data_IF_201490508229
#
_entry.id   IF_201490508229
#
_cell.length_a   1.000
_cell.length_b   1.000
_cell.length_c   1.000
_cell.angle_alpha   90.00
_cell.angle_beta   90.00
_cell.angle_gamma   90.00
#
_symmetry.space_group_name_H-M   'P 1'
#
loop_
_entity.id
_entity.type
_entity.pdbx_description
1 polymer ?
#
# COMPACT_ATOMS: atom_id res chain seq x y z
N UNK A 1 -17.77 31.80 5.48
CA UNK A 1 -16.36 30.27 5.29
C UNK A 1 -15.36 31.03 4.93
N UNK A 2 -15.31 32.20 3.63
CA UNK A 2 -14.04 32.52 3.13
C UNK A 2 -13.14 32.82 3.97
N UNK A 3 -13.43 33.73 5.13
CA UNK A 3 -12.62 34.87 5.80
C UNK A 3 -11.83 33.42 7.29
N UNK A 4 -12.73 32.13 7.34
CA UNK A 4 -11.61 31.13 8.06
C UNK A 4 -10.31 30.34 7.04
N UNK A 5 -11.39 30.37 5.93
CA UNK A 5 -10.05 29.61 5.17
C UNK A 5 -9.24 30.55 4.37
N UNK A 6 -9.25 31.43 4.28
CA UNK A 6 -7.94 32.53 4.49
C UNK A 6 -7.20 32.63 5.27
N UNK A 7 -7.21 32.50 6.65
CA UNK A 7 -6.73 32.46 7.81
C UNK A 7 -6.35 30.65 8.31
N UNK A 8 -6.94 29.99 7.98
CA UNK A 8 -6.05 28.70 7.49
C UNK A 8 -4.55 28.49 6.63
N UNK A 9 -4.97 28.98 5.66
CA UNK A 9 -3.75 28.80 4.22
C UNK A 9 -2.80 30.24 4.41
N UNK A 10 -3.17 30.90 5.45
CA UNK A 10 -2.35 32.13 6.05
C UNK A 10 -1.29 31.91 7.43
N UNK A 11 -2.21 30.78 7.84
CA UNK A 11 -0.99 30.46 9.10
C UNK A 11 -0.29 28.61 8.71
N UNK A 12 -0.52 28.03 7.52
CA UNK A 12 -0.13 27.21 7.06
C UNK A 12 1.05 27.88 6.06
N UNK A 13 1.09 28.79 5.69
CA UNK A 13 2.64 29.94 4.98
C UNK A 13 3.29 30.16 6.44
N UNK A 14 2.76 30.78 6.88
CA UNK A 14 3.77 30.85 8.08
C UNK A 14 4.37 29.92 8.75
N UNK A 15 3.84 29.08 8.93
CA UNK A 15 4.41 27.60 9.31
C UNK A 15 5.49 26.72 8.29
N UNK A 16 5.42 26.84 6.63
CA UNK A 16 6.22 26.47 6.10
C UNK A 16 7.45 27.28 6.07
N UNK A 17 7.01 29.15 5.98
CA UNK A 17 8.07 29.63 5.87
C UNK A 17 9.28 29.90 7.31
N UNK A 18 8.78 29.53 8.51
CA UNK A 18 8.98 29.26 9.59
C UNK A 18 9.98 27.94 9.80
N UNK A 19 9.53 26.67 9.20
CA UNK A 19 10.52 25.70 9.24
C UNK A 19 11.39 25.88 8.00
N UNK A 20 11.39 26.78 6.92
CA UNK A 20 12.01 26.76 6.23
C UNK A 20 12.91 27.92 6.47
N UNK A 21 12.79 28.77 7.60
CA UNK A 21 13.78 29.41 8.02
C UNK A 21 15.04 28.46 9.10
N UNK A 22 14.00 27.54 10.00
CA UNK A 22 14.53 26.68 10.80
C UNK A 22 15.76 25.81 9.94
N UNK A 23 15.26 25.19 8.77
CA UNK A 23 15.81 24.11 8.28
C UNK A 23 17.43 24.81 7.45
N UNK A 24 16.94 26.00 6.91
CA UNK A 24 18.21 27.43 6.91
C UNK A 24 19.58 27.61 7.55
N UNK A 25 19.04 27.86 9.08
CA UNK A 25 19.61 28.16 9.92
C UNK A 25 20.62 26.94 10.05
N UNK A 26 19.95 25.60 10.46
CA UNK A 26 20.51 24.24 11.01
C UNK A 26 21.44 24.38 9.65
N UNK A 27 21.12 23.88 8.51
CA UNK A 27 22.27 23.89 7.31
C UNK A 27 23.14 25.03 7.17
N UNK A 28 22.82 26.44 7.70
CA UNK A 28 24.55 27.06 7.61
C UNK A 28 25.00 26.91 9.29
N UNK A 29 24.30 26.27 10.37
CA UNK A 29 25.46 25.20 11.75
C UNK A 29 25.80 24.43 11.13
N UNK A 30 25.53 23.31 10.46
CA UNK A 30 26.09 22.33 9.70
C UNK A 30 27.36 22.91 8.77
N UNK A 31 27.16 23.40 8.06
CA UNK A 31 27.68 24.39 6.74
C UNK A 31 29.13 24.80 7.82
N UNK A 32 28.95 25.59 8.92
CA UNK A 32 29.83 26.38 9.79
C UNK A 32 31.05 25.30 10.43
N UNK A 33 30.25 23.80 10.80
CA UNK A 33 30.89 22.89 11.68
C UNK A 33 31.80 21.96 10.44
N UNK A 34 31.15 22.19 8.89
CA UNK A 34 32.52 21.51 8.12
C UNK A 34 33.17 22.14 7.33
N UNK A 35 33.23 23.51 7.45
CA UNK A 35 34.17 24.24 6.65
C UNK A 35 35.21 24.35 7.40
N UNK A 36 35.67 23.30 8.31
CA UNK A 36 36.76 22.97 8.82
C UNK A 36 37.64 21.80 8.07
N UNK A 37 36.83 21.05 7.18
CA UNK A 37 37.74 20.35 6.26
C UNK A 37 37.17 19.86 5.06
N UNK A 38 38.10 20.53 4.22
CA UNK A 38 38.79 19.99 2.91
C UNK A 38 38.06 19.72 1.58
N UNK A 39 38.64 20.67 0.25
CA UNK A 39 38.76 20.80 -0.75
C UNK A 39 38.67 19.89 -1.52
N UNK A 40 38.00 19.67 -2.74
CA UNK A 40 38.30 18.51 -3.96
C UNK A 40 37.04 18.70 -4.96
N UNK A 41 36.37 19.54 -5.81
CA UNK A 41 37.14 18.87 -7.25
C UNK A 41 35.99 17.02 -7.35
N UNK A 42 35.35 17.05 -8.00
CA UNK A 42 35.38 17.40 -9.51
C UNK A 42 33.98 16.66 -10.33
N UNK A 43 33.70 17.34 -11.71
CA UNK A 43 32.86 16.64 -12.26
C UNK A 43 32.44 15.50 -12.97
N UNK A 44 31.45 14.67 -13.53
CA UNK A 44 31.61 14.14 -14.57
C UNK A 44 29.75 13.85 -14.88
N UNK A 45 29.73 14.09 -16.38
CA UNK A 45 28.82 13.87 -17.13
C UNK A 45 28.51 12.65 -17.15
N UNK A 46 27.11 12.84 -17.22
CA UNK A 46 26.71 11.53 -18.58
C UNK A 46 25.09 11.09 -18.56
N UNK A 47 25.24 11.07 -20.25
CA UNK A 47 24.24 11.53 -21.15
C UNK A 47 22.91 10.38 -20.49
N UNK A 48 21.59 10.77 -20.52
CA UNK A 48 20.38 9.96 -20.56
C UNK A 48 19.56 10.49 -21.33
N UNK A 49 18.87 9.47 -21.95
CA UNK A 49 17.75 9.23 -23.01
C UNK A 49 16.90 10.05 -22.12
N UNK A 50 16.41 11.54 -22.13
CA UNK A 50 14.93 12.11 -20.95
C UNK A 50 14.19 11.57 -21.91
N UNK A 51 13.20 10.27 -21.24
CA UNK A 51 11.47 10.28 -21.08
C UNK A 51 11.41 11.55 -20.40
N UNK A 52 10.70 12.58 -21.48
CA UNK A 52 10.51 14.26 -20.94
C UNK A 52 9.26 13.98 -19.59
N UNK A 53 10.20 14.45 -18.63
CA UNK A 53 9.36 14.15 -17.60
C UNK A 53 8.29 15.60 -17.62
N UNK A 54 7.09 15.02 -17.19
CA UNK A 54 5.81 15.64 -17.03
C UNK A 54 6.03 16.83 -16.52
N UNK A 55 5.40 18.72 -17.03
CA UNK A 55 5.65 19.42 -15.66
C UNK A 55 4.32 19.66 -15.45
N UNK A 56 4.37 20.61 -14.61
CA UNK A 56 3.12 21.79 -14.53
C UNK A 56 2.45 22.06 -15.43
N UNK A 57 2.76 22.17 -16.61
CA UNK A 57 2.27 23.00 -17.61
C UNK A 57 1.69 21.91 -18.52
N UNK A 58 1.63 21.07 -18.33
CA UNK A 58 1.08 19.62 -19.08
C UNK A 58 0.33 19.45 -18.64
N UNK A 59 -0.72 19.85 -17.89
CA UNK A 59 -1.58 19.79 -16.99
C UNK A 59 -3.03 19.77 -18.42
N UNK A 60 -4.25 19.33 -18.21
CA UNK A 60 -5.47 19.25 -18.99
C UNK A 60 -6.48 20.13 -17.89
N UNK A 61 -7.17 20.16 -18.01
CA UNK A 61 -8.80 20.94 -17.59
C UNK A 61 -8.89 19.28 -16.68
N UNK A 62 -9.61 19.33 -15.46
CA UNK A 62 -10.02 18.60 -14.98
C UNK A 62 -10.70 18.62 -13.69
N UNK A 63 -11.54 18.03 -12.64
CA UNK A 63 -12.22 18.10 -11.89
C UNK A 63 -11.41 17.41 -10.45
N UNK A 64 -11.38 17.98 -9.49
CA UNK A 64 -10.43 18.02 -8.34
C UNK A 64 -10.96 16.77 -7.86
N UNK A 65 -10.50 15.00 -7.66
CA UNK A 65 -10.68 14.47 -6.55
C UNK A 65 -10.78 14.68 -5.38
N UNK A 66 -11.69 15.32 -4.62
CA UNK A 66 -11.48 15.79 -3.03
C UNK A 66 -11.30 15.01 -2.09
N UNK A 67 -11.64 13.85 -2.74
CA UNK A 67 -11.62 12.02 -1.57
C UNK A 67 -10.60 12.10 -1.36
N UNK A 68 -9.45 11.79 -2.30
CA UNK A 68 -8.16 11.41 -2.38
C UNK A 68 -6.98 12.60 -2.24
N UNK A 69 -7.94 13.98 -2.50
CA UNK A 69 -7.03 14.88 -1.96
C UNK A 69 -7.06 14.95 -0.55
N UNK A 70 -8.28 14.66 0.41
CA UNK A 70 -8.46 14.58 1.91
C UNK A 70 -7.56 13.36 2.04
N UNK A 71 -7.51 12.48 1.69
CA UNK A 71 -6.92 11.17 2.05
C UNK A 71 -5.10 11.88 2.27
N UNK A 72 -4.30 12.37 1.32
CA UNK A 72 -3.33 12.48 0.83
C UNK A 72 -3.29 13.66 2.64
N UNK A 73 -4.10 14.81 2.55
CA UNK A 73 -3.71 15.66 3.86
C UNK A 73 -3.90 15.29 5.15
N UNK A 74 -4.67 14.01 4.95
CA UNK A 74 -4.48 13.30 6.24
C UNK A 74 -3.65 12.78 6.54
N UNK A 75 -2.74 11.66 5.81
CA UNK A 75 -2.00 11.18 5.52
C UNK A 75 -0.53 12.03 6.14
N UNK A 76 -0.60 13.03 5.46
CA UNK A 76 0.50 14.35 6.06
C UNK A 76 0.19 14.60 7.45
N UNK A 77 -1.05 14.84 7.86
CA UNK A 77 -1.34 15.15 9.15
C UNK A 77 -0.72 14.29 10.37
N UNK A 78 -0.94 13.27 9.81
CA UNK A 78 -0.36 11.66 10.71
C UNK A 78 1.20 11.60 10.83
N UNK A 79 1.94 11.94 9.43
CA UNK A 79 3.12 11.81 8.96
C UNK A 79 3.90 13.40 9.83
N UNK A 80 3.20 14.46 10.16
CA UNK A 80 3.67 15.64 10.81
C UNK A 80 4.09 15.18 11.96
N UNK A 81 2.93 14.06 12.85
CA UNK A 81 3.96 13.54 14.38
C UNK A 81 5.10 13.25 14.25
N UNK A 82 5.88 13.00 13.56
CA UNK A 82 6.96 12.05 13.84
C UNK A 82 8.13 14.00 13.35
N UNK A 83 7.70 14.67 13.00
CA UNK A 83 7.99 16.03 13.42
C UNK A 83 8.19 16.24 14.88
N UNK A 84 7.60 16.53 15.47
CA UNK A 84 7.48 16.45 16.97
C UNK A 84 7.90 15.33 18.05
N UNK A 85 7.70 14.23 17.42
CA UNK A 85 7.87 12.77 17.94
C UNK A 85 9.29 12.93 17.93
N UNK A 86 9.83 12.99 17.17
CA UNK A 86 11.37 12.97 16.97
C UNK A 86 12.61 14.43 16.76
N UNK A 87 11.60 15.15 17.05
CA UNK A 87 12.80 16.60 17.06
C UNK A 87 13.51 16.21 18.27
N UNK A 88 14.95 16.67 18.48
CA UNK A 88 15.22 17.95 17.44
C UNK A 88 15.80 16.95 16.49
N UNK A 89 16.69 15.85 16.29
CA UNK A 89 17.71 15.18 15.55
C UNK A 89 16.64 14.48 14.28
N UNK A 90 15.17 14.09 14.20
CA UNK A 90 14.89 13.32 13.27
C UNK A 90 14.81 11.98 12.91
N UNK A 91 15.79 11.33 13.60
CA UNK A 91 16.41 10.21 13.46
C UNK A 91 14.98 9.23 13.68
N UNK A 92 14.77 8.34 12.98
CA UNK A 92 14.06 7.20 13.06
C UNK A 92 15.03 5.83 13.53
N UNK A 93 13.91 5.03 14.29
CA UNK A 93 14.62 3.57 13.87
C UNK A 93 14.04 3.00 12.36
N UNK A 94 14.21 1.81 12.36
CA UNK A 94 13.67 0.86 11.17
C UNK A 94 12.65 0.70 10.92
N UNK A 95 12.13 0.37 12.07
CA UNK A 95 10.51 0.11 12.34
C UNK A 95 9.88 1.50 12.03
N UNK A 96 10.07 2.43 12.65
CA UNK A 96 9.70 3.99 12.84
C UNK A 96 9.97 4.39 11.11
N UNK A 97 10.96 4.38 10.17
CA UNK A 97 11.69 4.47 9.47
C UNK A 97 9.77 3.50 8.28
N UNK A 98 10.09 2.47 8.30
CA UNK A 98 8.70 1.58 7.83
C UNK A 98 7.50 2.46 8.18
N UNK A 99 7.18 2.70 8.94
CA UNK A 99 5.87 3.31 9.49
C UNK A 99 5.51 4.58 8.90
N UNK A 100 6.43 5.72 9.06
CA UNK A 100 6.77 6.86 8.16
C UNK A 100 6.42 6.91 7.01
N UNK A 101 7.55 6.25 5.81
CA UNK A 101 7.40 5.88 4.54
C UNK A 101 5.96 5.39 4.24
N UNK A 102 5.53 4.09 4.88
CA UNK A 102 4.08 3.90 4.38
C UNK A 102 3.55 4.54 4.77
N UNK A 103 3.21 6.24 5.22
CA UNK A 103 2.31 7.13 5.21
C UNK A 103 2.80 8.03 3.91
N UNK A 104 3.96 8.45 4.00
CA UNK A 104 4.65 9.29 2.92
C UNK A 104 4.13 8.83 1.46
N UNK A 105 3.90 7.63 1.27
CA UNK A 105 3.86 6.55 -0.03
C UNK A 105 2.42 6.54 0.18
N UNK A 106 1.59 6.50 0.83
CA UNK A 106 0.32 6.31 0.96
C UNK A 106 -0.35 7.93 0.45
N UNK A 107 0.04 9.04 0.82
CA UNK A 107 0.10 10.14 0.56
C UNK A 107 0.36 10.59 -1.04
N UNK A 108 1.77 10.30 -1.39
CA UNK A 108 1.93 10.22 -2.56
C UNK A 108 1.36 9.43 -4.04
N UNK A 109 0.71 8.36 -3.69
CA UNK A 109 -0.52 7.51 -4.28
C UNK A 109 -1.76 8.26 -4.32
N UNK A 110 -1.55 8.98 -3.08
CA UNK A 110 -3.25 10.11 -3.19
C UNK A 110 -3.32 11.32 -4.34
N UNK A 111 -2.03 11.74 -3.97
CA UNK A 111 -1.46 12.72 -4.79
C UNK A 111 -1.73 12.72 -6.49
N UNK A 112 -1.27 11.24 -6.53
CA UNK A 112 -0.80 10.86 -8.25
C UNK A 112 -2.58 10.26 -8.69
N UNK A 113 -3.67 9.78 -7.68
CA UNK A 113 -4.79 10.00 -8.18
C UNK A 113 -5.20 11.11 -8.32
N UNK A 114 -5.01 12.52 -7.56
CA UNK A 114 -5.37 13.69 -7.97
C UNK A 114 -4.81 14.53 -9.35
N UNK A 115 -3.47 14.05 -9.55
CA UNK A 115 -2.77 13.97 -10.50
C UNK A 115 -3.44 13.93 -11.96
N UNK A 116 -4.00 12.15 -11.97
CA UNK A 116 -4.11 11.60 -13.27
C UNK A 116 -5.68 12.72 -13.35
N UNK A 117 -6.42 12.89 -12.77
CA UNK A 117 -7.53 14.14 -13.13
C UNK A 117 -7.38 14.60 -14.61
N UNK A 118 -5.83 15.81 -14.41
CA UNK A 118 -5.65 16.24 -15.38
C UNK A 118 -4.14 16.53 -16.18
N UNK A 119 -4.47 14.43 -16.74
CA UNK A 119 -4.21 13.86 -17.47
C UNK A 119 -2.55 13.37 -17.42
N UNK A 120 -1.95 13.54 -16.20
CA UNK A 120 -0.72 12.47 -15.59
C UNK A 120 -0.80 11.26 -15.66
N UNK A 121 -0.50 10.33 -16.62
CA UNK A 121 -0.73 9.16 -16.36
C UNK A 121 0.57 8.43 -15.61
N UNK A 122 0.43 7.57 -14.75
CA UNK A 122 1.39 6.99 -13.76
C UNK A 122 1.98 6.10 -14.36
N UNK A 123 2.99 5.86 -14.28
CA UNK A 123 4.25 4.46 -14.47
C UNK A 123 2.96 3.56 -13.41
N UNK A 124 2.14 2.88 -13.70
CA UNK A 124 1.71 2.18 -12.88
C UNK A 124 2.55 0.82 -12.87
N UNK A 125 3.47 -0.15 -11.61
CA UNK A 125 3.88 -1.28 -11.88
C UNK A 125 2.73 -1.86 -12.17
N UNK A 126 2.97 -2.73 -13.33
CA UNK A 126 1.65 -3.64 -13.69
C UNK A 126 2.40 -5.27 -12.62
N UNK A 127 1.26 -5.40 -11.48
CA UNK A 127 1.82 -6.52 -11.15
C UNK A 127 0.59 -7.76 -11.96
N UNK A 128 1.91 -8.08 -12.73
CA UNK A 128 1.46 -9.44 -13.29
C UNK A 128 0.47 -10.71 -12.92
N UNK A 129 -0.32 -11.05 -11.88
CA UNK A 129 -0.58 -12.04 -11.07
C UNK A 129 -0.84 -13.79 -12.36
N UNK A 130 -0.31 -14.47 -11.55
CA UNK A 130 -0.15 -16.22 -11.94
C UNK A 130 -1.20 -16.40 -12.36
N UNK A 131 -2.47 -16.50 -13.20
CA UNK A 131 -3.49 -17.05 -13.71
C UNK A 131 -3.68 -18.67 -13.40
N UNK A 132 -2.84 -19.23 -13.37
CA UNK A 132 -2.86 -20.68 -12.84
C UNK A 132 -2.53 -20.59 -11.40
N UNK A 133 -2.32 -19.69 -11.26
CA UNK A 133 -2.44 -20.06 -9.16
C UNK A 133 -3.63 -20.34 -8.78
N UNK A 134 -3.31 -20.46 -7.57
CA UNK A 134 -4.87 -20.22 -6.58
C UNK A 134 -4.51 -19.63 -5.53
N UNK A 135 -5.61 -17.79 -5.29
CA UNK A 135 -4.96 -17.17 -4.43
C UNK A 135 -6.40 -17.37 -2.95
N UNK A 136 -6.15 -17.53 -2.42
CA UNK A 136 -6.38 -17.50 -0.67
C UNK A 136 -6.53 -16.35 0.12
N UNK A 137 -7.84 -15.94 0.36
CA UNK A 137 -8.18 -14.67 0.78
C UNK A 137 -9.24 -14.74 2.04
N UNK A 138 -8.90 -14.05 3.07
CA UNK A 138 -9.50 -14.11 4.35
C UNK A 138 -11.04 -13.09 4.00
N UNK A 139 -11.29 -12.50 2.88
CA UNK A 139 -12.31 -11.74 3.18
C UNK A 139 -12.49 -11.47 1.39
N UNK A 140 -13.97 -10.84 0.72
CA UNK A 140 -14.61 -10.73 -0.24
C UNK A 140 -13.82 -8.99 -0.77
N UNK A 141 -13.23 -8.52 -0.33
CA UNK A 141 -12.71 -7.49 -0.34
C UNK A 141 -11.87 -7.72 -0.85
N UNK A 142 -10.99 -8.43 -0.64
CA UNK A 142 -9.61 -8.52 -1.39
C UNK A 142 -9.75 -9.64 -2.35
N UNK A 143 -10.91 -10.29 -3.08
CA UNK A 143 -11.10 -10.82 -4.10
C UNK A 143 -11.43 -9.01 -4.81
N UNK A 144 -11.76 -8.36 -4.67
CA UNK A 144 -11.41 -7.06 -5.89
C UNK A 144 -10.38 -6.59 -6.15
N UNK A 145 -9.71 -6.63 -4.82
CA UNK A 145 -8.42 -5.84 -5.39
C UNK A 145 -7.89 -6.86 -6.16
N UNK A 146 -7.45 -8.04 -6.05
CA UNK A 146 -6.84 -9.12 -7.25
C UNK A 146 -7.46 -9.01 -8.41
N UNK A 147 -8.90 -9.28 -8.71
CA UNK A 147 -9.37 -8.81 -9.93
C UNK A 147 -9.28 -7.26 -10.61
N UNK A 148 -9.06 -6.66 -9.76
CA UNK A 148 -8.85 -5.27 -10.24
C UNK A 148 -7.48 -5.08 -10.67
N UNK A 149 -6.34 -5.45 -9.94
CA UNK A 149 -5.09 -5.73 -10.83
C UNK A 149 -4.74 -6.35 -11.82
N UNK A 150 -5.42 -7.82 -11.85
CA UNK A 150 -5.56 -8.52 -12.97
C UNK A 150 -6.44 -8.01 -14.15
N UNK A 151 -7.60 -7.11 -13.91
CA UNK A 151 -8.00 -6.29 -14.83
C UNK A 151 -7.09 -5.58 -15.68
N UNK A 152 -6.20 -4.86 -15.11
CA UNK A 152 -5.13 -3.95 -15.08
C UNK A 152 -3.96 -4.44 -15.83
N UNK A 153 -3.55 -5.38 -15.27
CA UNK A 153 -2.53 -6.06 -15.80
C UNK A 153 -3.13 -6.97 -17.47
N UNK A 154 -4.07 -7.43 -17.61
CA UNK A 154 -4.54 -7.98 -18.78
C UNK A 154 -4.92 -6.33 -20.06
N UNK A 155 -5.58 -5.34 -19.45
CA UNK A 155 -5.32 -4.40 -20.22
C UNK A 155 -4.23 -3.83 -20.73
N UNK A 156 -3.04 -3.39 -20.13
CA UNK A 156 -1.94 -3.03 -20.32
C UNK A 156 -0.54 -4.38 -21.41
N UNK A 157 -1.35 -5.35 -20.82
CA UNK A 157 -0.69 -6.77 -22.15
C UNK A 157 -1.98 -6.60 -23.52
N UNK A 158 -2.92 -6.06 -23.39
CA UNK A 158 -3.78 -5.76 -25.04
C UNK A 158 -4.94 -7.05 -24.63
N UNK A 159 -4.88 -7.54 -23.63
CA UNK A 159 -5.93 -9.09 -23.83
C UNK A 159 -7.28 -8.37 -23.65
N UNK A 160 -7.91 -8.53 -24.25
CA UNK A 160 -9.74 -8.21 -24.40
C UNK A 160 -10.16 -9.32 -23.49
N UNK A 161 -10.22 -10.24 -23.46
CA UNK A 161 -10.92 -11.91 -22.54
C UNK A 161 -10.67 -11.41 -20.80
N UNK A 162 -11.26 -11.73 -20.19
CA UNK A 162 -11.26 -11.78 -18.78
C UNK A 162 -10.55 -12.88 -18.48
N UNK A 163 -9.69 -13.27 -18.36
CA UNK A 163 -8.89 -14.27 -17.38
C UNK A 163 -9.55 -14.28 -16.49
N UNK A 164 -9.77 -15.28 -15.49
CA UNK A 164 -10.38 -15.24 -14.31
C UNK A 164 -9.20 -15.93 -13.31
N UNK A 165 -8.63 -14.97 -12.49
CA UNK A 165 -8.33 -16.13 -11.32
C UNK A 165 -8.93 -16.98 -10.55
N UNK A 166 -8.43 -17.63 -10.31
CA UNK A 166 -8.64 -18.86 -9.35
C UNK A 166 -8.42 -17.92 -7.64
N UNK A 167 -9.70 -17.51 -7.25
CA UNK A 167 -9.62 -16.86 -5.71
C UNK A 167 -10.66 -17.52 -4.93
N UNK A 168 -10.36 -18.25 -3.49
CA UNK A 168 -11.65 -18.76 -2.87
C UNK A 168 -10.99 -17.63 -1.60
N UNK A 169 -12.44 -17.16 -1.10
CA UNK A 169 -12.35 -16.62 0.18
C UNK A 169 -12.58 -17.27 1.23
N UNK A 170 -11.58 -17.82 2.60
CA UNK A 170 -11.99 -18.46 3.34
C UNK A 170 -13.09 -18.19 4.64
N UNK A 171 -13.31 -16.48 4.13
CA UNK A 171 -14.67 -15.88 4.89
C UNK A 171 -13.65 -16.20 6.45
N UNK A 172 -12.70 -15.47 7.06
CA UNK A 172 -12.07 -15.41 7.79
C UNK A 172 -10.67 -16.66 8.65
N UNK A 173 -11.47 -17.84 8.15
CA UNK A 173 -10.45 -19.19 9.55
C UNK A 173 -10.42 -20.42 8.18
N UNK A 174 -9.39 -20.91 8.44
CA UNK A 174 -9.77 -22.12 7.61
C UNK A 174 -9.83 -23.50 9.17
N UNK A 175 -9.83 -23.29 10.20
CA UNK A 175 -9.91 -24.14 11.28
C UNK A 175 -11.25 -23.43 12.46
N UNK A 176 -11.91 -24.10 12.89
CA UNK A 176 -13.32 -23.11 13.91
C UNK A 176 -12.37 -22.99 14.75
N UNK A 177 -11.09 -23.62 15.27
CA UNK A 177 -10.49 -23.11 16.57
C UNK A 177 -9.71 -22.15 16.34
N UNK A 178 -9.15 -21.52 14.90
CA UNK A 178 -8.45 -20.26 15.24
C UNK A 178 -9.35 -19.29 15.14
N UNK A 179 -10.96 -19.61 15.21
CA UNK A 179 -11.67 -18.50 15.35
C UNK A 179 -11.61 -17.93 17.03
N UNK A 180 -12.10 -18.98 17.73
CA UNK A 180 -11.68 -18.78 19.41
C UNK A 180 -10.60 -17.99 19.53
N UNK A 181 -9.11 -17.93 18.79
CA UNK A 181 -8.33 -17.10 18.93
C UNK A 181 -8.39 -15.83 18.61
N UNK A 182 -8.99 -15.54 17.62
CA UNK A 182 -9.60 -14.36 17.16
C UNK A 182 -10.61 -13.62 17.88
N UNK A 183 -11.75 -14.23 18.71
CA UNK A 183 -12.94 -14.59 19.15
C UNK A 183 -13.32 -15.40 20.31
N UNK A 184 -12.22 -14.82 21.63
CA UNK A 184 -12.52 -16.00 22.80
C UNK A 184 -13.65 -16.27 23.55
N UNK A 185 -14.83 -15.06 23.12
CA UNK A 185 -15.79 -15.39 23.38
C UNK A 185 -16.98 -15.89 22.79
N UNK A 186 -16.85 -16.41 21.59
CA UNK A 186 -17.47 -16.70 20.45
C UNK A 186 -18.59 -17.96 20.94
N UNK A 187 -19.72 -18.27 21.59
CA UNK A 187 -20.58 -19.10 21.15
C UNK A 187 -20.42 -20.31 20.74
N UNK A 188 -20.57 -21.76 21.19
CA UNK A 188 -20.61 -22.58 20.86
C UNK A 188 -21.25 -22.90 19.64
N UNK A 189 -22.69 -22.61 19.44
CA UNK A 189 -23.52 -22.88 18.34
C UNK A 189 -22.83 -22.04 17.18
N UNK A 190 -22.23 -21.16 17.46
CA UNK A 190 -22.05 -19.84 16.14
C UNK A 190 -20.81 -20.81 15.81
N UNK A 191 -19.61 -21.36 16.66
CA UNK A 191 -18.30 -22.03 16.27
C UNK A 191 -19.33 -23.27 14.92
N UNK A 192 -20.03 -23.87 15.54
CA UNK A 192 -20.68 -25.08 14.39
C UNK A 192 -20.89 -24.92 13.03
N UNK A 193 -21.13 -23.40 13.22
CA UNK A 193 -21.35 -22.72 11.80
C UNK A 193 -20.35 -22.73 10.95
N UNK A 194 -19.30 -22.32 11.70
CA UNK A 194 -18.16 -22.39 11.13
C UNK A 194 -17.46 -23.28 10.60
N UNK A 195 -17.46 -24.46 11.52
CA UNK A 195 -16.96 -25.61 11.08
C UNK A 195 -17.19 -26.31 10.05
N UNK A 196 -18.45 -26.01 9.18
CA UNK A 196 -19.05 -26.56 8.18
C UNK A 196 -18.32 -25.43 7.26
N UNK A 197 -18.74 -24.31 7.12
CA UNK A 197 -18.18 -23.56 6.36
C UNK A 197 -16.26 -24.06 6.09
N UNK A 198 -15.61 -24.20 7.36
CA UNK A 198 -14.19 -24.50 6.85
C UNK A 198 -14.36 -25.67 6.22
N UNK A 199 -15.50 -26.86 6.56
CA UNK A 199 -15.40 -28.11 5.34
C UNK A 199 -15.85 -27.35 4.35
N UNK A 200 -16.50 -26.84 4.36
CA UNK A 200 -17.17 -26.66 2.24
C UNK A 200 -15.79 -25.88 1.97
N UNK A 201 -14.89 -25.03 2.41
CA UNK A 201 -13.88 -24.30 1.82
C UNK A 201 -12.98 -25.11 1.54
N UNK A 202 -12.20 -26.19 2.36
CA UNK A 202 -11.18 -26.90 2.11
C UNK A 202 -11.51 -27.63 1.53
N UNK A 203 -12.94 -28.61 0.87
CA UNK A 203 -13.50 -29.01 0.00
C UNK A 203 -13.49 -28.79 -1.06
N UNK A 204 -13.30 -27.53 -1.22
CA UNK A 204 -13.39 -26.39 -2.46
C UNK A 204 -11.87 -25.89 -3.46
N UNK A 205 -11.25 -25.70 -2.07
CA UNK A 205 -9.66 -25.70 -2.47
C UNK A 205 -9.30 -27.16 -3.01
N UNK A 206 -9.56 -28.46 -2.30
CA UNK A 206 -9.24 -29.45 -2.49
C UNK A 206 -9.37 -29.51 -4.31
N UNK A 207 -10.63 -29.22 -4.65
CA UNK A 207 -11.26 -29.48 -5.70
C UNK A 207 -10.99 -28.59 -6.82
N UNK A 208 -10.34 -27.23 -6.57
CA UNK A 208 -9.65 -26.56 -7.89
C UNK A 208 -7.96 -27.43 -7.96
N UNK A 209 -7.44 -27.57 -6.21
CA UNK A 209 -6.32 -28.60 -6.69
C UNK A 209 -6.32 -29.55 -7.64
N UNK A 210 -7.09 -29.95 -7.34
CA UNK A 210 -7.27 -31.56 -8.25
C UNK A 210 -7.71 -31.40 -9.60
N UNK A 211 -8.34 -30.62 -9.74
CA UNK A 211 -9.16 -30.45 -11.36
C UNK A 211 -7.91 -29.49 -11.97
N UNK A 212 -7.86 -28.17 -11.74
CA UNK A 212 -6.98 -27.08 -11.83
C UNK A 212 -5.22 -27.22 -11.84
N UNK A 213 -5.18 -27.79 -11.14
CA UNK A 213 -3.44 -28.59 -10.59
C UNK A 213 -2.66 -27.14 -10.47
N UNK A 214 -3.14 -26.39 -9.95
CA UNK A 214 -2.48 -25.13 -9.96
C UNK A 214 -1.02 -25.13 -9.64
N UNK A 215 0.15 -24.03 -10.42
CA UNK A 215 1.10 -23.92 -10.33
C UNK A 215 1.77 -23.77 -8.79
N UNK A 216 1.02 -22.56 -8.29
CA UNK A 216 1.28 -22.30 -6.51
C UNK A 216 0.11 -22.03 -6.21
N UNK A 217 -0.35 -22.08 -4.84
CA UNK A 217 -1.19 -21.81 -4.14
C UNK A 217 -0.40 -20.76 -3.02
N UNK A 218 -1.22 -19.08 -3.27
CA UNK A 218 -1.19 -17.82 -2.47
C UNK A 218 -1.63 -17.53 -1.54
N UNK A 219 -1.36 -17.21 -0.27
CA UNK A 219 -2.27 -16.22 0.67
C UNK A 219 -2.22 -15.36 0.94
N UNK A 220 -2.87 -14.62 0.27
CA UNK A 220 -2.74 -13.14 0.11
C UNK A 220 -3.20 -12.58 1.88
N UNK A 221 -2.10 -11.74 2.26
CA UNK A 221 -1.94 -11.78 3.89
C UNK A 221 -1.54 -10.09 4.24
N UNK A 222 -2.16 -9.72 4.95
CA UNK A 222 -1.59 -7.89 5.84
C UNK A 222 -0.97 -8.68 7.35
N UNK A 223 0.18 -8.06 7.21
CA UNK A 223 1.22 -8.07 8.34
C UNK A 223 0.33 -7.51 9.98
N UNK A 224 0.39 -8.25 10.79
CA UNK A 224 -0.62 -7.97 12.11
C UNK A 224 -2.54 -7.90 11.82
N UNK A 225 -3.10 -8.86 10.88
CA UNK A 225 -4.31 -9.28 10.96
C UNK A 225 -4.12 -10.69 11.01
N UNK A 226 -4.44 -11.32 12.70
CA UNK A 226 -4.61 -12.42 13.03
C UNK A 226 -5.15 -13.68 12.14
N UNK A 227 -6.50 -12.79 11.48
CA UNK A 227 -6.65 -13.91 10.82
C UNK A 227 -6.23 -14.97 9.71
N UNK A 228 -5.89 -13.46 8.96
CA UNK A 228 -4.48 -13.60 7.37
C UNK A 228 -3.31 -14.70 8.36
N UNK A 229 -2.68 -14.14 9.48
CA UNK A 229 -1.64 -15.21 9.37
C UNK A 229 -2.24 -16.44 10.42
N UNK A 230 -3.17 -16.78 10.89
CA UNK A 230 -3.91 -18.33 10.74
C UNK A 230 -4.04 -18.95 9.50
N UNK A 231 -4.65 -18.51 8.65
CA UNK A 231 -5.07 -18.54 7.33
C UNK A 231 -3.90 -19.26 6.54
N UNK A 232 -2.63 -18.50 7.09
CA UNK A 232 -1.19 -18.61 6.37
C UNK A 232 -0.38 -19.91 6.87
N UNK A 233 -0.68 -20.19 8.00
CA UNK A 233 -0.04 -21.20 8.83
C UNK A 233 -1.04 -22.67 8.58
N UNK A 234 -1.97 -22.34 8.76
CA UNK A 234 -3.08 -23.53 8.48
C UNK A 234 -2.82 -24.27 6.35
N UNK A 235 -2.64 -23.09 5.78
CA UNK A 235 -2.76 -23.41 4.20
C UNK A 235 -1.21 -23.65 3.98
N UNK A 236 -0.27 -23.34 4.45
CA UNK A 236 1.32 -23.89 4.17
C UNK A 236 1.26 -25.53 4.78
N UNK A 237 0.58 -25.62 5.97
CA UNK A 237 0.62 -26.71 6.47
C UNK A 237 -0.30 -28.03 5.84
N UNK A 238 -1.12 -27.57 5.09
CA UNK A 238 -2.01 -28.64 4.41
C UNK A 238 -2.11 -28.50 3.11
N UNK A 239 -1.31 -27.41 2.46
CA UNK A 239 -1.63 -27.14 0.74
C UNK A 239 -0.33 -26.44 0.31
N UNK A 240 1.22 -26.57 1.04
CA UNK A 240 2.19 -25.82 0.96
C UNK A 240 2.48 -24.79 0.09
N UNK A 241 1.05 -23.59 0.74
CA UNK A 241 0.71 -22.38 0.66
C UNK A 241 2.00 -21.28 0.57
N UNK A 242 1.98 -20.39 -0.15
CA UNK A 242 3.00 -19.44 -0.08
C UNK A 242 2.35 -18.03 0.27
N UNK A 243 3.15 -17.50 0.74
CA UNK A 243 3.14 -15.81 1.24
C UNK A 243 2.90 -14.81 0.25
N UNK A 244 1.94 -14.27 0.05
CA UNK A 244 1.94 -12.94 -0.53
C UNK A 244 0.99 -11.15 -0.05
N UNK A 245 2.49 -10.97 0.36
CA UNK A 245 1.92 -9.43 0.91
C UNK A 245 1.12 -8.37 0.24
N UNK A 246 -0.01 -8.16 1.23
CA UNK A 246 -0.64 -7.56 0.21
C UNK A 246 -0.50 -5.80 -0.08
N UNK A 247 0.83 -5.63 0.63
CA UNK A 247 1.14 -4.61 0.71
C UNK A 247 2.18 -4.58 -0.77
N UNK A 248 2.63 -5.81 -1.42
CA UNK A 248 3.57 -5.81 -2.48
C UNK A 248 2.51 -6.27 -4.18
N UNK A 249 0.96 -6.04 -3.39
CA UNK A 249 -0.36 -5.90 -3.95
C UNK A 249 -1.05 -4.82 -4.44
N UNK A 250 -0.30 -3.85 -3.44
CA UNK A 250 -0.73 -2.04 -3.38
C UNK A 250 0.20 -1.78 -4.20
N UNK A 251 -0.10 -1.40 -5.72
CA UNK A 251 0.43 -0.26 -6.69
C UNK A 251 0.53 0.86 -5.52
N UNK A 252 2.25 1.03 -5.25
CA UNK A 252 2.71 2.49 -4.99
C UNK A 252 2.69 3.54 -6.34
#
# INVERSE_FOLDING_TARGET
MDKQLRNSQELLKKSIESISKLEQEKLIELKKQNMGNKNGAENGDSANTKNAEKTHKDAKAGIINISELKKAAYDLIEADEYVYKKAPNHELTKEEAEEFTKIILGAQKSLNNVLEAFGFEQEKTIINLDSEALYLVSNKKLIKILNEINEEANKAMGITLKTNLNIISTEGVLEPEDMLVINPKMPEKALKGIEKKCTITKENIQKIIDNKKPTAIFVVFKEGDKADELILKRAEALYDAKKLPLEELQIL
#
